data_IF_747686341467
#
_entry.id   IF_747686341467
#
_cell.length_a   1.000
_cell.length_b   1.000
_cell.length_c   1.000
_cell.angle_alpha   90.00
_cell.angle_beta   90.00
_cell.angle_gamma   90.00
#
_symmetry.space_group_name_H-M   'P 1'
#
loop_
_entity.id
_entity.type
_entity.pdbx_description
1 polymer ?
#
# COMPACT_ATOMS: atom_id res chain seq x y z
N UNK A 1 -9.70 0.88 11.38
CA UNK A 1 -8.80 1.71 10.58
C UNK A 1 -7.57 2.35 10.18
N UNK A 2 -7.22 2.01 8.51
CA UNK A 2 -6.09 2.18 8.10
C UNK A 2 -5.56 3.56 8.76
N UNK A 3 -4.05 3.63 9.17
CA UNK A 3 -3.05 4.63 9.74
C UNK A 3 -1.96 4.90 8.42
N UNK A 4 -1.41 5.93 8.75
CA UNK A 4 -0.38 5.97 8.09
C UNK A 4 1.19 4.71 8.84
N UNK A 5 1.43 4.75 7.92
CA UNK A 5 2.38 3.78 8.63
C UNK A 5 2.13 1.80 8.46
N UNK A 6 1.27 1.79 8.46
CA UNK A 6 0.19 0.43 8.49
C UNK A 6 0.80 -0.35 7.35
N UNK A 7 0.75 -1.18 7.19
CA UNK A 7 1.14 -2.26 6.12
C UNK A 7 -0.66 -2.28 6.02
N UNK A 8 -0.65 -2.17 4.05
CA UNK A 8 -2.33 -2.72 3.94
C UNK A 8 -2.48 -3.26 2.57
N UNK A 9 -3.80 -3.46 2.87
CA UNK A 9 -3.85 -4.57 1.36
C UNK A 9 -4.55 -3.51 0.47
N UNK A 10 -3.96 -2.98 -0.42
CA UNK A 10 -4.67 -1.97 -1.16
C UNK A 10 -5.23 -2.24 -2.70
N UNK A 11 -6.30 -1.94 -3.51
CA UNK A 11 -6.66 -2.19 -4.46
C UNK A 11 -6.20 -0.95 -5.41
N UNK A 12 -5.88 -0.81 -6.46
CA UNK A 12 -4.96 0.11 -7.62
C UNK A 12 -6.26 -0.40 -8.86
N UNK A 13 -6.69 0.51 -9.67
CA UNK A 13 -7.60 -0.11 -10.66
C UNK A 13 -8.06 -1.87 -10.66
N UNK A 14 -8.32 -2.74 -9.85
CA UNK A 14 -8.61 -3.99 -9.16
C UNK A 14 -7.82 -4.47 -9.07
N UNK A 15 -6.16 -3.98 -9.75
CA UNK A 15 -5.05 -4.78 -9.14
C UNK A 15 -4.77 -4.77 -7.42
N UNK A 16 -4.88 -5.84 -6.80
CA UNK A 16 -3.82 -6.33 -5.58
C UNK A 16 -2.67 -6.12 -5.31
N UNK A 17 -2.50 -4.85 -4.34
CA UNK A 17 -0.74 -5.21 -4.00
C UNK A 17 -0.80 -4.70 -1.76
N UNK A 18 0.33 -5.40 -1.51
CA UNK A 18 0.36 -4.89 -0.10
C UNK A 18 1.84 -4.15 -0.15
N UNK A 19 2.05 -2.64 0.49
CA UNK A 19 2.35 -1.71 0.55
C UNK A 19 2.67 -0.92 1.75
N UNK A 20 3.23 -0.08 2.49
CA UNK A 20 2.96 0.68 3.25
C UNK A 20 2.15 1.87 2.98
N UNK A 21 1.16 2.21 3.49
CA UNK A 21 0.30 3.25 3.62
C UNK A 21 1.43 4.65 3.90
N UNK A 22 1.57 5.98 2.75
CA UNK A 22 1.93 6.92 3.17
C UNK A 22 1.37 8.12 2.61
N UNK A 23 1.68 9.23 3.15
CA UNK A 23 1.20 10.80 2.19
C UNK A 23 2.41 11.63 1.76
N UNK A 24 1.85 11.77 0.58
CA UNK A 24 2.93 12.71 0.29
C UNK A 24 2.62 14.63 0.85
N UNK A 25 3.71 15.08 0.44
CA UNK A 25 3.68 16.49 1.07
C UNK A 25 2.40 17.56 0.67
N UNK A 26 2.21 17.19 -0.44
CA UNK A 26 0.53 17.68 -0.79
C UNK A 26 -0.32 16.59 -0.11
N UNK A 27 -0.31 15.96 0.49
CA UNK A 27 -1.52 15.24 1.44
C UNK A 27 -2.12 13.68 0.72
N UNK A 28 -2.06 13.87 -0.81
CA UNK A 28 -2.02 12.48 -1.35
C UNK A 28 -1.91 11.14 -0.69
N UNK A 29 -2.33 10.20 -1.44
CA UNK A 29 -1.83 9.07 -0.44
C UNK A 29 -0.48 8.67 -1.73
N UNK A 30 0.12 7.29 -1.22
CA UNK A 30 1.07 7.06 -1.64
C UNK A 30 1.70 5.81 -1.15
N UNK A 31 1.93 4.51 -1.85
CA UNK A 31 2.28 3.09 -1.33
C UNK A 31 3.82 2.95 -1.30
N UNK A 32 4.67 2.46 -0.18
CA UNK A 32 5.91 2.61 0.14
C UNK A 32 5.76 0.87 -0.25
N UNK A 33 7.54 1.02 -0.77
CA UNK A 33 7.74 -0.78 -0.84
C UNK A 33 8.92 -1.15 0.24
N UNK A 34 8.53 -2.38 0.43
CA UNK A 34 9.63 -2.88 1.09
C UNK A 34 10.64 -3.72 0.98
N UNK A 35 10.95 -2.89 -0.25
CA UNK A 35 12.58 -3.52 -1.39
C UNK A 35 12.93 -2.41 -1.94
N UNK A 36 13.91 -2.03 -1.85
CA UNK A 36 14.77 -0.99 -2.32
C UNK A 36 15.14 -0.83 -4.09
N UNK A 37 14.55 -1.60 -4.11
CA UNK A 37 15.19 -1.96 -5.97
C UNK A 37 13.13 -1.69 -6.20
N UNK A 38 12.80 -1.09 -5.60
CA UNK A 38 11.29 -1.02 -6.19
C UNK A 38 11.21 0.75 -5.32
N UNK A 39 10.28 1.33 -6.76
CA UNK A 39 10.21 2.44 -6.45
C UNK A 39 8.62 2.66 -5.62
N UNK A 40 8.40 3.80 -5.12
CA UNK A 40 7.02 3.68 -4.52
C UNK A 40 5.17 4.16 -5.31
N UNK A 41 4.81 3.91 -5.03
CA UNK A 41 3.61 3.82 -6.01
C UNK A 41 2.96 5.13 -5.52
N UNK A 42 3.01 6.20 -6.25
CA UNK A 42 1.80 7.44 -5.85
C UNK A 42 0.49 7.27 -6.39
N UNK A 43 -0.07 7.34 -5.69
CA UNK A 43 -2.08 7.09 -6.13
C UNK A 43 -2.11 9.04 -7.11
N UNK A 44 -2.49 8.65 -8.36
CA UNK A 44 -2.39 9.52 -9.12
C UNK A 44 -3.72 10.02 -9.16
N UNK A 45 -4.14 11.18 -9.51
CA UNK A 45 -5.75 11.42 -9.63
C UNK A 45 -6.70 10.34 -11.19
N UNK A 46 -7.59 9.85 -10.42
CA UNK A 46 -8.37 9.24 -12.03
C UNK A 46 -8.21 7.30 -11.44
N UNK A 47 -6.83 7.30 -10.72
CA UNK A 47 -6.77 5.81 -10.41
C UNK A 47 -7.88 5.57 -9.26
N UNK A 48 -8.65 4.13 -9.23
CA UNK A 48 -9.70 3.65 -8.12
C UNK A 48 -8.77 3.08 -7.50
N UNK A 49 -8.60 3.88 -6.49
CA UNK A 49 -7.82 3.70 -5.20
C UNK A 49 -8.42 2.84 -3.71
N UNK A 50 -8.63 2.07 -3.24
CA UNK A 50 -9.09 1.15 -2.41
C UNK A 50 -8.04 0.71 -1.48
N UNK A 51 -8.30 0.91 0.20
CA UNK A 51 -7.96 -0.20 0.96
C UNK A 51 -9.01 -0.59 1.72
N UNK A 52 -8.63 -1.87 1.37
CA UNK A 52 -8.97 -3.33 2.22
C UNK A 52 -9.06 -3.75 3.12
N UNK A 53 -7.70 -3.28 3.71
CA UNK A 53 -8.01 -3.87 5.02
C UNK A 53 -6.38 -3.36 5.35
N UNK A 54 -6.02 -3.89 7.21
CA UNK A 54 -4.70 -3.39 7.30
C UNK A 54 -4.00 -4.69 7.45
N UNK A 55 -2.88 -5.14 7.21
CA UNK A 55 -2.30 -6.40 7.34
C UNK A 55 -1.93 -6.25 9.24
N UNK A 56 -2.10 -8.19 9.51
CA UNK A 56 -1.88 -7.97 11.07
C UNK A 56 -0.97 -8.97 11.28
N UNK A 57 -0.55 -9.79 9.75
CA UNK A 57 0.46 -10.44 10.20
C UNK A 57 0.94 -11.40 9.03
N UNK A 58 1.94 -12.17 9.13
CA UNK A 58 2.11 -12.95 7.48
C UNK A 58 2.50 -14.47 8.11
N UNK A 59 2.50 -15.53 7.63
CA UNK A 59 2.39 -17.03 7.29
C UNK A 59 3.86 -17.47 6.52
N UNK A 60 4.71 -17.64 6.57
CA UNK A 60 5.96 -18.52 5.93
C UNK A 60 5.70 -20.26 6.67
N UNK A 61 5.54 -20.87 5.33
CA UNK A 61 5.48 -22.37 5.69
C UNK A 61 7.37 -22.55 4.80
N UNK A 62 8.13 -23.06 5.44
CA UNK A 62 9.26 -23.48 4.82
C UNK A 62 8.73 -25.09 4.71
N UNK A 63 9.45 -25.34 3.93
CA UNK A 63 9.91 -26.98 3.41
C UNK A 63 10.85 -27.73 4.50
#
# INVERSE_FOLDING_TARGET
EASIGDIVLASLDGEFTVKTLAKNKNGSPRLLPANEAFSPIEVLEGIQFQIWGVVTGAVRKFK
#
